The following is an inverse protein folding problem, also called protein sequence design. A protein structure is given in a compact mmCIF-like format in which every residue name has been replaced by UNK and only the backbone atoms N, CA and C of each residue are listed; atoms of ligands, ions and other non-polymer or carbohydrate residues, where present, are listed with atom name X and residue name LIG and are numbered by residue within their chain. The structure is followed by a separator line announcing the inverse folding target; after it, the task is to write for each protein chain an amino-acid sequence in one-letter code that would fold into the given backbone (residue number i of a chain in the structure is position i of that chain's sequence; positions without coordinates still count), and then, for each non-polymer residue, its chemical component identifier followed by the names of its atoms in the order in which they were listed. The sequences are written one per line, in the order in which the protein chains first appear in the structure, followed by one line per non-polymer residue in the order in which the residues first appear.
data_IF_392497492975
#
_entry.id   IF_392497492975
#
_cell.length_a   1.000
_cell.length_b   1.000
_cell.length_c   1.000
_cell.angle_alpha   90.00
_cell.angle_beta   90.00
_cell.angle_gamma   90.00
#
_symmetry.space_group_name_H-M   'P 1'
#
loop_
_entity.id
_entity.type
_entity.pdbx_description
1 polymer ?
#
# COMPACT_ATOMS: atom_id res chain seq x y z
N UNK A 1 -50.81 -9.07 13.64
CA UNK A 1 -49.72 -9.13 14.26
C UNK A 1 -49.39 -10.40 15.53
N UNK A 2 -48.78 -11.28 15.08
CA UNK A 2 -48.07 -12.42 15.90
C UNK A 2 -49.65 -13.33 16.69
N UNK A 3 -50.18 -14.34 15.74
CA UNK A 3 -50.40 -15.57 15.95
C UNK A 3 -49.08 -16.33 16.05
N UNK A 4 -49.05 -17.53 16.58
CA UNK A 4 -48.20 -17.99 17.01
C UNK A 4 -47.14 -18.46 17.61
N UNK A 5 -47.84 -17.60 19.26
CA UNK A 5 -47.36 -18.28 20.72
C UNK A 5 -47.87 -19.27 20.93
N UNK A 6 -47.82 -21.00 20.56
CA UNK A 6 -48.71 -21.70 21.42
C UNK A 6 -48.48 -23.13 20.40
N UNK A 7 -47.33 -23.68 20.16
CA UNK A 7 -46.99 -25.48 20.50
C UNK A 7 -45.95 -25.77 20.61
N UNK A 8 -45.83 -26.54 22.18
CA UNK A 8 -44.50 -26.66 22.83
C UNK A 8 -44.20 -28.14 22.23
N UNK A 9 -43.32 -28.26 22.56
CA UNK A 9 -42.33 -29.87 22.32
C UNK A 9 -42.58 -31.01 21.76
N UNK A 10 -42.03 -31.56 20.93
CA UNK A 10 -41.58 -32.79 20.81
C UNK A 10 -40.04 -33.40 19.88
N UNK A 11 -39.20 -33.81 20.59
CA UNK A 11 -38.50 -34.98 20.60
C UNK A 11 -37.32 -34.64 20.12
N UNK A 12 -36.26 -35.07 21.17
CA UNK A 12 -35.27 -35.20 21.76
C UNK A 12 -34.58 -36.63 20.86
N UNK A 13 -33.50 -36.81 20.31
CA UNK A 13 -32.37 -38.17 20.12
C UNK A 13 -32.20 -38.24 18.70
N UNK A 14 -30.88 -37.94 18.70
CA UNK A 14 -30.30 -38.39 17.34
C UNK A 14 -28.63 -38.51 17.56
N UNK A 15 -28.59 -39.44 18.33
CA UNK A 15 -27.68 -40.67 18.51
C UNK A 15 -25.90 -40.25 17.51
N UNK A 16 -24.89 -40.25 18.84
CA UNK A 16 -23.83 -40.65 18.20
C UNK A 16 -23.25 -41.49 17.45
N UNK A 17 -22.46 -41.09 16.70
CA UNK A 17 -22.29 -42.37 15.63
C UNK A 17 -20.62 -42.55 16.05
N UNK A 18 -19.82 -43.48 16.46
CA UNK A 18 -18.42 -43.85 16.88
C UNK A 18 -17.80 -44.28 15.61
N UNK A 19 -16.19 -44.54 15.77
CA UNK A 19 -15.45 -45.29 15.11
C UNK A 19 -14.64 -44.43 14.07
N UNK A 20 -12.92 -44.85 13.66
CA UNK A 20 -12.21 -45.08 14.51
C UNK A 20 -11.01 -44.29 14.36
N UNK A 21 -9.86 -43.95 15.59
CA UNK A 21 -7.95 -43.63 15.39
C UNK A 21 -8.15 -44.47 14.82
N UNK A 22 -7.54 -43.85 13.51
CA UNK A 22 -6.25 -44.40 12.32
C UNK A 22 -4.88 -44.46 13.75
N UNK A 23 -4.53 -45.16 13.74
CA UNK A 23 -2.97 -45.46 14.45
C UNK A 23 -1.87 -44.89 13.77
N UNK A 24 -1.23 -43.88 14.52
CA UNK A 24 -0.05 -43.16 14.12
C UNK A 24 0.91 -44.45 13.81
N UNK A 25 1.60 -44.79 12.75
CA UNK A 25 2.26 -45.66 12.99
C UNK A 25 3.44 -44.51 12.92
N UNK A 26 4.35 -44.32 14.06
CA UNK A 26 5.39 -43.82 14.11
C UNK A 26 6.47 -44.88 14.14
N UNK A 27 6.92 -45.01 12.51
CA UNK A 27 8.00 -45.30 12.28
C UNK A 27 9.12 -44.31 12.84
N UNK A 28 9.64 -45.18 14.23
CA UNK A 28 10.52 -44.35 14.64
C UNK A 28 12.07 -45.48 13.67
N UNK A 29 11.88 -44.29 13.10
CA UNK A 29 13.92 -43.95 12.15
C UNK A 29 14.23 -42.99 13.46
N UNK A 30 14.36 -43.61 14.24
CA UNK A 30 15.61 -42.69 15.58
C UNK A 30 17.01 -42.83 14.88
N UNK A 31 16.74 -41.37 13.94
CA UNK A 31 17.97 -41.52 13.71
C UNK A 31 18.78 -40.45 14.74
N UNK A 32 19.81 -40.79 15.74
CA UNK A 32 20.15 -40.31 16.95
C UNK A 32 20.59 -39.14 16.50
N UNK A 33 20.36 -37.76 17.37
CA UNK A 33 20.42 -36.77 17.20
C UNK A 33 22.53 -36.77 17.40
N UNK A 34 23.33 -37.70 17.79
CA UNK A 34 24.39 -37.64 17.89
C UNK A 34 25.22 -37.75 16.66
N UNK A 35 24.43 -38.63 15.94
CA UNK A 35 24.80 -39.35 14.31
C UNK A 35 24.61 -38.02 13.62
N UNK A 36 23.38 -37.86 13.71
CA UNK A 36 23.55 -36.22 13.08
C UNK A 36 24.43 -34.67 13.31
N UNK A 37 24.92 -34.98 14.42
CA UNK A 37 25.61 -33.88 14.92
C UNK A 37 26.93 -34.37 14.55
N UNK A 38 27.66 -35.62 14.32
CA UNK A 38 28.79 -36.37 13.78
C UNK A 38 28.87 -35.77 12.67
N UNK A 39 27.92 -36.00 11.48
CA UNK A 39 27.86 -35.76 10.12
C UNK A 39 27.33 -33.79 10.04
N UNK A 40 27.14 -33.17 11.00
CA UNK A 40 26.96 -31.77 10.80
C UNK A 40 28.58 -31.76 10.93
N UNK A 41 29.38 -32.07 11.58
CA UNK A 41 30.50 -31.65 11.74
C UNK A 41 31.92 -32.77 10.92
N UNK A 42 31.57 -33.23 10.49
CA UNK A 42 32.39 -33.71 9.12
C UNK A 42 31.48 -32.51 8.04
N UNK A 43 30.71 -33.22 7.58
CA UNK A 43 30.63 -31.31 6.64
C UNK A 43 30.71 -29.95 6.59
N UNK A 44 31.03 -29.70 8.00
CA UNK A 44 32.05 -28.23 8.05
C UNK A 44 33.21 -28.57 7.50
N UNK A 45 34.24 -29.99 7.82
CA UNK A 45 35.65 -29.89 7.76
C UNK A 45 35.77 -30.12 6.23
N UNK A 46 35.01 -30.24 5.42
CA UNK A 46 34.48 -30.27 3.93
C UNK A 46 34.14 -29.27 2.74
N UNK A 47 33.71 -28.32 3.68
CA UNK A 47 32.64 -26.79 2.88
C UNK A 47 33.84 -26.36 2.62
N UNK A 48 33.96 -25.49 1.69
CA UNK A 48 34.94 -24.32 1.11
C UNK A 48 34.47 -22.81 2.22
N UNK A 49 35.60 -22.31 2.56
CA UNK A 49 35.40 -21.31 3.27
C UNK A 49 34.62 -20.31 2.83
N UNK A 50 33.83 -19.84 4.32
CA UNK A 50 32.34 -19.41 3.82
C UNK A 50 33.24 -17.67 3.48
N UNK A 51 32.15 -17.55 2.10
CA UNK A 51 32.50 -16.11 1.28
C UNK A 51 32.40 -15.19 1.89
N UNK A 52 33.70 -14.45 1.74
CA UNK A 52 34.01 -13.11 2.52
C UNK A 52 32.98 -12.34 2.47
N UNK A 53 32.27 -11.83 4.17
CA UNK A 53 31.23 -10.82 4.11
C UNK A 53 31.89 -9.51 3.87
N UNK A 54 31.09 -8.93 3.16
CA UNK A 54 31.28 -7.51 2.58
C UNK A 54 30.95 -7.01 3.92
N UNK A 55 31.67 -6.12 4.38
CA UNK A 55 31.01 -5.62 5.59
C UNK A 55 31.20 -3.85 5.18
N UNK A 56 30.63 -2.69 5.44
CA UNK A 56 31.08 -1.43 5.35
C UNK A 56 32.67 -0.92 5.35
N UNK A 57 33.56 -2.08 6.14
CA UNK A 57 34.59 -1.38 7.08
C UNK A 57 35.66 -2.00 5.28
N UNK A 58 34.79 -2.97 4.74
CA UNK A 58 35.48 -3.89 3.35
C UNK A 58 35.00 -3.46 1.93
N UNK A 59 34.28 -2.50 2.32
CA UNK A 59 33.78 -1.73 0.43
C UNK A 59 34.95 -1.13 0.39
N UNK A 60 35.87 -1.10 -0.89
CA UNK A 60 36.96 -0.24 -1.61
C UNK A 60 35.81 -0.22 -2.40
N UNK A 61 35.79 0.92 -1.56
CA UNK A 61 35.14 2.69 -2.43
C UNK A 61 36.18 3.54 -3.22
N UNK A 62 36.14 3.55 -4.40
CA UNK A 62 36.79 4.16 -5.17
C UNK A 62 36.69 5.55 -5.13
N UNK A 63 37.12 6.08 -4.13
CA UNK A 63 37.33 8.12 -4.35
C UNK A 63 36.15 8.43 -6.29
N UNK A 64 35.10 8.58 -5.82
CA UNK A 64 34.80 9.00 -7.51
C UNK A 64 33.68 8.63 -7.64
N UNK A 65 33.15 7.27 -7.05
CA UNK A 65 32.15 6.89 -7.58
C UNK A 65 30.69 6.90 -7.11
N UNK A 66 30.78 7.59 -5.79
CA UNK A 66 29.70 8.28 -5.15
C UNK A 66 29.60 10.01 -6.09
N UNK A 67 28.56 9.65 -7.02
CA UNK A 67 27.39 10.50 -7.28
C UNK A 67 26.59 11.03 -6.41
N UNK A 68 27.19 12.11 -5.60
CA UNK A 68 26.33 13.01 -4.71
C UNK A 68 25.34 13.81 -5.61
N UNK A 69 23.97 12.94 -5.05
CA UNK A 69 22.97 14.18 -6.38
C UNK A 69 22.74 15.48 -5.39
N UNK A 70 23.73 16.54 -5.38
CA UNK A 70 23.36 17.30 -4.96
C UNK A 70 22.77 18.13 -6.23
N UNK A 71 21.74 18.83 -6.03
CA UNK A 71 21.05 19.16 -6.96
C UNK A 71 21.85 20.95 -7.12
N UNK A 72 22.32 20.78 -8.70
CA UNK A 72 22.91 21.94 -9.37
C UNK A 72 21.95 22.69 -9.16
N UNK A 73 21.47 24.28 -9.25
CA UNK A 73 21.01 24.64 -9.59
C UNK A 73 22.00 25.93 -10.80
N UNK A 74 21.66 25.74 -11.51
CA UNK A 74 22.31 26.43 -13.04
C UNK A 74 21.85 28.24 -13.10
N UNK A 75 22.63 28.97 -12.34
CA UNK A 75 22.58 30.27 -12.23
C UNK A 75 23.51 30.74 -13.75
N UNK A 76 22.71 30.99 -14.58
CA UNK A 76 23.20 31.92 -16.04
C UNK A 76 24.09 33.15 -15.38
N UNK A 77 25.13 33.96 -15.51
CA UNK A 77 25.53 34.86 -15.55
C UNK A 77 25.05 35.80 -16.82
N UNK A 78 24.53 37.46 -16.04
CA UNK A 78 24.24 38.42 -16.70
C UNK A 78 22.84 39.17 -16.68
N UNK A 79 22.88 39.86 -16.05
CA UNK A 79 21.25 40.54 -15.28
C UNK A 79 20.75 41.15 -16.51
N UNK A 80 19.21 41.78 -16.10
CA UNK A 80 18.51 42.79 -16.77
C UNK A 80 18.68 43.68 -15.77
N UNK A 81 19.17 44.87 -16.80
CA UNK A 81 19.21 45.93 -16.18
C UNK A 81 17.74 46.29 -16.71
N UNK A 82 16.79 47.98 -16.09
CA UNK A 82 15.69 48.34 -16.57
C UNK A 82 15.43 49.01 -17.65
N UNK A 83 14.38 49.08 -17.79
CA UNK A 83 13.29 49.76 -18.78
C UNK A 83 14.13 50.51 -19.78
N UNK A 84 13.24 50.54 -20.67
CA UNK A 84 12.84 51.78 -22.07
C UNK A 84 11.70 51.29 -22.71
N UNK A 85 10.52 52.06 -22.37
CA UNK A 85 9.77 53.36 -22.80
C UNK A 85 8.97 52.74 -24.15
N UNK A 86 7.84 52.55 -24.86
CA UNK A 86 6.80 53.61 -25.64
C UNK A 86 7.53 53.29 -27.19
N UNK A 87 6.60 52.56 -28.08
CA UNK A 87 5.57 53.73 -28.73
C UNK A 87 5.07 53.12 -30.10
N UNK A 88 4.05 52.75 -30.09
CA UNK A 88 3.24 53.49 -31.53
C UNK A 88 2.37 51.90 -31.66
N UNK A 89 1.04 52.19 -31.87
CA UNK A 89 -0.12 52.17 -33.14
C UNK A 89 -0.34 51.44 -33.91
N UNK A 90 -1.36 50.63 -34.32
CA UNK A 90 -2.84 51.04 -34.66
C UNK A 90 -3.05 49.55 -34.78
N UNK A 91 -4.46 49.72 -35.01
CA UNK A 91 -5.45 48.47 -34.64
C UNK A 91 -5.83 47.70 -36.40
N UNK A 92 -5.92 46.44 -36.40
CA UNK A 92 -5.81 45.47 -37.62
C UNK A 92 -6.90 44.30 -37.60
N UNK A 93 -7.79 43.74 -37.36
CA UNK A 93 -8.29 43.04 -37.42
C UNK A 93 -8.12 41.50 -37.72
N UNK A 94 -8.84 40.51 -37.28
CA UNK A 94 -9.23 38.85 -37.56
C UNK A 94 -8.56 38.23 -37.86
N UNK A 95 -7.82 36.95 -37.03
CA UNK A 95 -8.30 35.32 -37.58
C UNK A 95 -7.82 35.08 -36.36
N UNK A 96 -8.19 34.29 -35.90
CA UNK A 96 -9.21 32.70 -35.82
C UNK A 96 -8.10 32.03 -36.07
N UNK A 97 -7.64 31.29 -35.02
CA UNK A 97 -6.49 29.90 -35.13
C UNK A 97 -5.69 29.99 -33.65
N UNK A 98 -5.89 29.81 -32.79
CA UNK A 98 -4.90 28.96 -31.75
C UNK A 98 -5.48 28.43 -30.36
N UNK A 99 -6.64 28.04 -30.75
CA UNK A 99 -6.87 27.20 -29.36
C UNK A 99 -6.60 25.81 -29.08
N UNK A 100 -5.78 25.36 -29.86
CA UNK A 100 -5.09 24.17 -30.16
C UNK A 100 -4.37 23.97 -29.23
N UNK A 101 -3.09 24.43 -29.43
CA UNK A 101 -1.78 24.13 -29.10
C UNK A 101 -1.49 24.66 -27.63
N UNK A 102 -2.71 25.27 -26.65
CA UNK A 102 -2.84 25.80 -25.56
C UNK A 102 -3.88 24.17 -24.48
N UNK A 103 -4.44 23.55 -25.85
CA UNK A 103 -5.60 22.64 -24.89
C UNK A 103 -4.72 21.50 -25.42
N UNK A 104 -3.87 21.17 -26.10
CA UNK A 104 -2.88 19.73 -26.04
C UNK A 104 -2.15 20.10 -24.86
N UNK A 105 -1.54 20.95 -24.39
CA UNK A 105 -0.84 20.99 -23.03
C UNK A 105 -1.15 21.35 -21.50
N UNK A 106 -2.52 21.46 -22.27
CA UNK A 106 -3.48 21.04 -20.65
C UNK A 106 -3.91 19.62 -20.15
N UNK A 107 -4.26 19.10 -21.59
CA UNK A 107 -4.40 17.63 -21.71
C UNK A 107 -3.34 16.79 -21.09
N UNK A 108 -2.25 17.15 -21.26
CA UNK A 108 -1.48 16.63 -20.94
C UNK A 108 -0.87 16.98 -19.43
N UNK A 109 -1.18 17.82 -18.76
CA UNK A 109 -0.91 18.18 -17.36
C UNK A 109 -1.95 17.56 -16.77
N UNK A 110 -3.38 17.42 -17.48
CA UNK A 110 -4.25 16.87 -16.37
C UNK A 110 -4.06 15.35 -16.78
N UNK A 111 -3.89 14.59 -17.62
CA UNK A 111 -3.33 13.19 -17.42
C UNK A 111 -2.09 12.90 -16.62
N UNK A 112 -0.94 13.75 -16.66
CA UNK A 112 0.11 13.45 -15.11
C UNK A 112 -0.99 13.21 -14.12
N UNK A 113 -1.60 14.11 -14.06
CA UNK A 113 -2.73 14.36 -12.82
C UNK A 113 -3.36 13.48 -12.63
N UNK A 114 -3.94 12.92 -13.35
CA UNK A 114 -5.03 11.43 -13.20
C UNK A 114 -3.69 10.49 -12.76
N UNK A 115 -2.89 10.54 -13.73
CA UNK A 115 -2.17 9.02 -13.16
C UNK A 115 -1.33 9.07 -11.85
N UNK A 116 -0.70 10.35 -11.36
CA UNK A 116 -0.86 10.98 -9.95
C UNK A 116 -1.35 10.87 -9.11
N UNK A 117 -2.75 10.73 -9.18
CA UNK A 117 -3.86 10.41 -8.38
C UNK A 117 -4.08 8.98 -8.17
N UNK A 118 -4.14 8.35 -9.09
CA UNK A 118 -4.34 6.78 -9.44
C UNK A 118 -3.07 6.44 -8.41
N UNK A 119 -2.38 6.71 -8.29
CA UNK A 119 -0.54 6.09 -7.44
C UNK A 119 -1.15 6.39 -6.04
N UNK A 120 -1.66 7.88 -5.81
CA UNK A 120 -2.50 7.99 -4.57
C UNK A 120 -3.76 7.62 -4.10
N UNK A 121 -4.05 6.84 -4.79
CA UNK A 121 -5.63 6.50 -4.77
C UNK A 121 -4.81 4.47 -4.36
N UNK A 122 -4.20 4.04 -5.02
CA UNK A 122 -3.35 2.64 -4.59
C UNK A 122 -2.79 3.06 -3.46
N UNK A 123 -1.48 3.75 -3.19
CA UNK A 123 -1.26 4.01 -1.75
C UNK A 123 -2.12 3.53 -0.51
N UNK A 124 -2.99 4.85 -0.80
CA UNK A 124 -4.16 5.38 0.68
C UNK A 124 -5.05 3.47 0.17
N UNK A 125 -5.06 2.69 -0.35
CA UNK A 125 -6.52 1.67 -0.30
C UNK A 125 -4.76 0.34 -0.01
N UNK A 126 -3.89 0.35 -0.26
CA UNK A 126 -2.56 -0.43 0.63
C UNK A 126 -2.66 -0.32 1.80
N UNK A 127 -2.31 1.44 2.31
CA UNK A 127 -2.11 1.80 3.60
C UNK A 127 -3.55 1.07 4.24
N UNK A 128 -4.75 1.41 3.83
CA UNK A 128 -5.88 1.24 4.56
C UNK A 128 -6.14 0.10 4.70
N UNK A 129 -5.51 -1.39 4.47
CA UNK A 129 -5.48 -2.92 3.80
C UNK A 129 -4.49 -2.84 5.34
N UNK A 130 -3.18 -2.39 5.38
CA UNK A 130 -2.37 -2.86 6.23
C UNK A 130 -3.08 -2.13 7.78
N UNK A 131 -3.77 -1.07 7.81
CA UNK A 131 -4.02 -0.52 9.17
C UNK A 131 -5.49 -1.66 9.28
N UNK A 132 -6.13 -2.25 8.54
CA UNK A 132 -7.01 -2.95 8.71
C UNK A 132 -6.34 -4.47 9.20
N UNK A 133 -5.14 -4.78 8.64
CA UNK A 133 -4.57 -5.95 9.05
C UNK A 133 -4.07 -5.87 10.61
N UNK A 134 -3.48 -4.46 10.94
CA UNK A 134 -2.52 -4.29 12.29
C UNK A 134 -3.65 -4.31 13.29
N UNK A 135 -4.38 -3.41 13.21
CA UNK A 135 -5.86 -3.07 14.09
C UNK A 135 -6.50 -4.62 14.63
N UNK A 136 -6.69 -5.78 13.74
CA UNK A 136 -6.82 -6.76 13.68
C UNK A 136 -6.15 -7.64 14.81
N UNK A 137 -4.47 -7.28 14.10
CA UNK A 137 -3.59 -8.30 15.11
C UNK A 137 -3.62 -7.76 16.71
N UNK A 138 -3.84 -6.34 16.71
CA UNK A 138 -3.46 -5.65 17.96
C UNK A 138 -4.80 -5.56 18.42
N UNK A 139 -5.61 -6.42 17.97
CA UNK A 139 -7.20 -6.72 18.88
C UNK A 139 -7.47 -8.25 19.19
N UNK A 140 -6.50 -9.15 18.78
CA UNK A 140 -6.43 -10.23 18.76
C UNK A 140 -4.89 -10.49 20.11
N UNK A 141 -4.29 -9.07 20.05
CA UNK A 141 -3.18 -9.39 20.63
C UNK A 141 -3.85 -9.09 22.30
N UNK A 142 -4.58 -7.81 22.47
CA UNK A 142 -5.35 -7.13 23.34
C UNK A 142 -6.28 -8.06 24.07
N UNK A 143 -7.09 -9.07 23.30
CA UNK A 143 -8.27 -9.70 23.93
C UNK A 143 -7.72 -11.15 24.36
N UNK A 144 -6.80 -11.27 23.81
CA UNK A 144 -5.55 -12.93 24.26
C UNK A 144 -5.62 -12.42 26.05
N UNK A 145 -5.20 -11.32 26.28
CA UNK A 145 -4.69 -11.25 27.25
C UNK A 145 -5.96 -11.03 28.63
N UNK A 146 -5.44 -12.29 29.54
CA UNK A 146 -6.09 -12.30 30.40
C UNK A 146 -6.74 -11.01 31.38
N UNK A 147 -5.68 -10.21 31.21
CA UNK A 147 -5.83 -8.74 32.29
C UNK A 147 -6.15 -7.47 31.17
N UNK A 148 -6.75 -7.89 30.18
CA UNK A 148 -6.96 -6.67 28.90
C UNK A 148 -7.76 -5.34 30.04
N UNK A 149 -8.78 -6.34 30.75
CA UNK A 149 -9.78 -5.04 31.34
C UNK A 149 -9.00 -3.71 32.41
N UNK A 150 -7.85 -4.25 32.58
CA UNK A 150 -6.74 -3.37 33.43
C UNK A 150 -5.55 -2.15 32.38
N UNK A 151 -5.96 -2.50 30.51
CA UNK A 151 -4.93 -2.02 30.14
C UNK A 151 -5.79 -0.82 28.97
N UNK A 152 -5.70 -0.14 29.84
CA UNK A 152 -6.17 0.82 29.41
C UNK A 152 -5.52 1.31 27.86
N UNK A 153 -3.98 1.68 28.33
CA UNK A 153 -3.38 1.55 26.93
C UNK A 153 -3.78 0.74 25.21
N UNK A 154 -3.68 -0.57 25.37
CA UNK A 154 -3.86 -1.07 24.84
C UNK A 154 -5.18 -0.91 24.15
N UNK A 155 -6.23 -0.82 25.15
CA UNK A 155 -7.99 -0.18 24.28
C UNK A 155 -7.65 1.31 24.15
N UNK A 156 -6.92 2.22 23.93
CA UNK A 156 -6.50 3.71 23.78
C UNK A 156 -6.30 3.23 22.25
N UNK A 157 -5.01 2.37 22.32
CA UNK A 157 -4.27 1.92 21.16
C UNK A 157 -5.41 1.91 19.73
N UNK A 158 -6.36 0.58 20.44
CA UNK A 158 -7.15 0.06 19.11
C UNK A 158 -8.30 1.28 19.12
N UNK A 159 -8.49 1.97 19.45
CA UNK A 159 -9.60 3.20 19.77
C UNK A 159 -9.08 4.27 18.31
N UNK A 160 -7.43 5.06 18.68
CA UNK A 160 -7.14 5.24 17.80
C UNK A 160 -6.74 5.09 16.51
N UNK A 161 -6.57 3.42 16.43
CA UNK A 161 -6.19 2.75 14.92
C UNK A 161 -7.78 2.77 14.34
N UNK A 162 -8.86 2.35 15.31
CA UNK A 162 -10.25 2.52 14.42
C UNK A 162 -10.14 3.65 13.70
N UNK A 163 -9.99 5.10 14.98
CA UNK A 163 -10.20 6.24 13.90
C UNK A 163 -9.26 6.43 13.12
N UNK A 164 -7.61 6.36 12.60
CA UNK A 164 -7.19 6.16 11.75
C UNK A 164 -7.98 5.34 10.57
N UNK A 165 -8.48 4.40 10.83
CA UNK A 165 -9.01 3.30 9.59
C UNK A 165 -10.19 4.42 9.37
N UNK A 166 -10.66 4.92 10.06
CA UNK A 166 -12.00 6.07 9.63
C UNK A 166 -11.31 7.17 8.67
N UNK A 167 -10.76 7.61 9.25
CA UNK A 167 -10.00 8.84 8.74
C UNK A 167 -9.39 8.12 6.94
N UNK A 168 -8.92 6.98 7.18
CA UNK A 168 -8.26 6.62 6.01
C UNK A 168 -9.29 6.43 4.56
N UNK A 169 -10.14 5.39 5.24
CA UNK A 169 -11.43 5.77 4.11
C UNK A 169 -12.20 6.66 3.35
N UNK A 170 -12.53 7.89 4.80
CA UNK A 170 -12.38 9.40 3.75
C UNK A 170 -11.77 9.59 3.05
N UNK A 171 -10.28 9.87 3.15
CA UNK A 171 -9.42 10.00 2.37
C UNK A 171 -9.22 8.76 0.92
N UNK A 172 -9.30 7.62 1.11
CA UNK A 172 -10.16 7.10 0.09
C UNK A 172 -10.98 7.36 -1.09
N UNK A 173 -11.98 7.71 -0.45
CA UNK A 173 -13.42 8.07 -0.88
C UNK A 173 -13.57 9.71 -1.27
N UNK A 174 -12.57 11.01 -1.15
CA UNK A 174 -12.67 11.93 -1.50
C UNK A 174 -11.18 11.50 -2.66
N UNK A 175 -10.41 10.81 -2.59
CA UNK A 175 -9.26 10.66 -3.83
C UNK A 175 -9.93 10.19 -4.93
N UNK A 176 -10.83 9.13 -4.37
CA UNK A 176 -11.92 8.53 -5.67
C UNK A 176 -12.83 9.45 -6.36
N UNK A 177 -13.29 10.69 -5.69
CA UNK A 177 -14.49 11.39 -5.94
C UNK A 177 -13.14 12.35 -7.16
N UNK A 178 -12.51 12.78 -6.49
CA UNK A 178 -11.22 13.70 -7.27
C UNK A 178 -10.81 12.99 -8.43
N UNK A 179 -10.86 11.38 -8.74
CA UNK A 179 -10.42 11.13 -9.83
C UNK A 179 -11.92 11.00 -10.75
N UNK A 180 -12.42 10.92 -10.37
CA UNK A 180 -14.17 10.97 -11.30
C UNK A 180 -14.00 12.02 -12.01
N UNK A 181 -14.11 13.19 -11.07
CA UNK A 181 -14.08 14.55 -11.84
C UNK A 181 -12.84 15.11 -12.61
N UNK A 182 -11.97 14.47 -12.59
CA UNK A 182 -10.70 14.77 -13.49
C UNK A 182 -10.78 13.59 -14.94
N UNK A 183 -11.35 12.79 -13.97
CA UNK A 183 -11.84 11.65 -15.50
C UNK A 183 -13.26 12.65 -16.69
N UNK A 184 -13.88 13.20 -15.59
CA UNK A 184 -14.93 14.04 -16.29
C UNK A 184 -14.69 15.06 -17.31
N UNK A 185 -13.66 15.99 -16.71
CA UNK A 185 -12.90 16.84 -17.37
C UNK A 185 -11.92 16.37 -18.85
N UNK A 186 -11.71 15.28 -18.87
CA UNK A 186 -10.96 14.64 -19.85
C UNK A 186 -11.97 14.07 -20.71
N UNK A 187 -13.37 14.37 -20.92
CA UNK A 187 -14.14 13.47 -21.27
C UNK A 187 -13.94 12.43 -21.54
N UNK A 188 -13.08 11.50 -20.19
CA UNK A 188 -13.10 9.93 -20.60
C UNK A 188 -14.16 9.42 -19.69
N UNK A 189 -15.36 9.72 -20.00
CA UNK A 189 -16.67 8.83 -19.88
C UNK A 189 -16.43 7.32 -20.26
N UNK A 190 -16.55 6.85 -19.48
CA UNK A 190 -16.31 5.09 -20.25
C UNK A 190 -18.15 5.15 -21.10
N UNK A 191 -17.74 5.26 -22.45
CA UNK A 191 -18.19 4.71 -23.26
C UNK A 191 -18.58 3.96 -23.70
N UNK A 192 -19.37 3.10 -22.75
CA UNK A 192 -20.05 1.41 -23.03
C UNK A 192 -21.40 2.25 -22.59
N UNK A 193 -22.30 2.37 -23.66
CA UNK A 193 -23.87 2.58 -24.24
C UNK A 193 -23.57 1.82 -25.54
N UNK A 194 -24.49 0.79 -25.91
CA UNK A 194 -24.43 0.31 -26.81
C UNK A 194 -26.20 0.65 -26.97
N UNK A 195 -26.35 1.53 -27.74
CA UNK A 195 -27.55 1.49 -28.48
C UNK A 195 -27.53 0.68 -30.32
N UNK A 196 -28.52 -0.06 -30.54
CA UNK A 196 -29.91 0.50 -31.28
C UNK A 196 -31.02 -0.33 -30.24
#
# INVERSE_FOLDING_TARGET
MSRYMLLRFVLALLSATLLPAAAFSQSQDSQSVADAARRAREKKKTQDKPVKVITDETLDVKKGDVQSAVAEEPKMPGAPEANAQSANNTPGANAGGSSTATKDSEDEKLKKELAALKEQLKQALSDLDLLQREYRLDQDTFYSNTNNASDTAGKQKLDDEKQQISDKREEVERLKAKLADLQQALGITESTAPKP
#
